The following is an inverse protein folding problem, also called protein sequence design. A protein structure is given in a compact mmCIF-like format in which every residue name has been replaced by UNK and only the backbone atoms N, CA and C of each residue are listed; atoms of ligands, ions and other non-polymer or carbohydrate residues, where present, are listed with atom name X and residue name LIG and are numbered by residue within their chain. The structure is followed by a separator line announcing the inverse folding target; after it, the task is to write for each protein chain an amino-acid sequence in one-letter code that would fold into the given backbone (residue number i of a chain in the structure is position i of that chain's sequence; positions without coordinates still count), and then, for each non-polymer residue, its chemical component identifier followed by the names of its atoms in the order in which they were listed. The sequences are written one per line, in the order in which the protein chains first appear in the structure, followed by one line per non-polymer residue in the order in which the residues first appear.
data_IF_465400063064
#
_entry.id   IF_465400063064
#
_cell.length_a   1.000
_cell.length_b   1.000
_cell.length_c   1.000
_cell.angle_alpha   90.00
_cell.angle_beta   90.00
_cell.angle_gamma   90.00
#
_symmetry.space_group_name_H-M   'P 1'
#
loop_
_entity.id
_entity.type
_entity.pdbx_description
1 polymer ?
#
# COMPACT_ATOMS: atom_id res chain seq x y z
N UNK A 1 -26.74 -49.57 -19.08
CA UNK A 1 -27.99 -48.91 -19.05
C UNK A 1 -28.97 -49.10 -18.01
N UNK A 2 -28.87 -48.27 -17.03
CA UNK A 2 -30.11 -47.96 -15.83
C UNK A 2 -30.42 -49.47 -15.50
N UNK A 3 -30.20 -49.26 -14.23
CA UNK A 3 -31.96 -49.55 -13.26
C UNK A 3 -31.29 -48.82 -11.70
N UNK A 4 -32.69 -48.11 -11.47
CA UNK A 4 -33.02 -47.67 -10.73
C UNK A 4 -33.61 -49.00 -9.25
N UNK A 5 -32.62 -48.18 -8.06
CA UNK A 5 -33.92 -48.49 -6.88
C UNK A 5 -34.21 -47.68 -5.85
N UNK A 6 -35.00 -46.82 -5.21
CA UNK A 6 -34.91 -45.69 -4.52
C UNK A 6 -35.77 -46.81 -3.18
N UNK A 7 -35.64 -45.72 -2.27
CA UNK A 7 -37.11 -45.38 -1.07
C UNK A 7 -36.72 -46.34 0.36
N UNK A 8 -36.62 -45.04 1.34
CA UNK A 8 -37.45 -44.99 2.55
C UNK A 8 -36.46 -45.54 3.74
N UNK A 9 -36.05 -44.42 4.79
CA UNK A 9 -36.72 -44.22 6.07
C UNK A 9 -36.62 -44.87 7.15
N UNK A 10 -35.54 -44.32 7.82
CA UNK A 10 -36.44 -44.30 9.60
C UNK A 10 -35.45 -43.64 10.46
N UNK A 11 -35.75 -42.43 11.15
CA UNK A 11 -35.40 -41.89 12.50
C UNK A 11 -34.53 -43.08 13.74
N UNK A 12 -33.64 -42.22 14.22
CA UNK A 12 -33.43 -42.40 15.62
C UNK A 12 -32.82 -40.80 16.01
N UNK A 13 -33.78 -40.19 17.35
CA UNK A 13 -33.47 -38.74 18.11
C UNK A 13 -32.91 -39.54 19.42
N UNK A 14 -31.86 -39.10 20.00
CA UNK A 14 -31.36 -39.25 21.33
C UNK A 14 -30.55 -37.76 22.08
N UNK A 15 -31.46 -37.19 22.94
CA UNK A 15 -31.35 -36.04 23.25
C UNK A 15 -31.10 -36.63 24.62
N UNK A 16 -29.84 -36.04 25.61
CA UNK A 16 -29.69 -36.13 27.11
C UNK A 16 -28.99 -34.79 27.35
N UNK A 17 -29.95 -33.84 28.37
CA UNK A 17 -29.13 -32.89 28.97
C UNK A 17 -29.26 -33.10 30.13
N UNK A 18 -28.19 -32.96 31.20
CA UNK A 18 -28.27 -32.77 31.90
C UNK A 18 -27.51 -31.41 32.52
N UNK A 19 -28.64 -30.88 33.80
CA UNK A 19 -28.34 -29.38 34.55
C UNK A 19 -27.73 -30.10 36.15
N UNK A 20 -26.89 -29.53 36.20
CA UNK A 20 -26.11 -28.59 37.45
C UNK A 20 -25.77 -27.52 37.52
N UNK A 21 -26.61 -26.61 38.58
CA UNK A 21 -27.16 -26.63 39.49
C UNK A 21 -26.70 -25.66 40.92
N UNK A 22 -26.58 -24.65 41.25
CA UNK A 22 -26.13 -23.98 42.55
C UNK A 22 -25.14 -23.95 43.17
N UNK A 23 -24.93 -22.36 43.98
CA UNK A 23 -25.15 -21.14 44.35
C UNK A 23 -24.39 -20.65 45.11
N UNK A 24 -23.89 -19.56 45.23
CA UNK A 24 -23.92 -18.31 46.47
C UNK A 24 -22.98 -18.25 46.90
N UNK A 25 -22.09 -16.85 47.13
CA UNK A 25 -21.85 -15.85 48.61
C UNK A 25 -20.39 -15.99 49.23
N UNK A 26 -20.22 -14.82 49.23
CA UNK A 26 -19.72 -13.59 49.89
C UNK A 26 -18.09 -14.12 51.06
N UNK A 27 -17.20 -13.83 51.11
CA UNK A 27 -16.29 -13.05 52.19
C UNK A 27 -14.92 -12.53 51.79
N UNK A 28 -14.20 -11.16 52.09
CA UNK A 28 -12.85 -10.82 52.26
C UNK A 28 -12.13 -11.60 53.32
N UNK A 29 -11.01 -11.47 53.89
CA UNK A 29 -9.96 -10.64 53.58
C UNK A 29 -8.82 -12.24 53.58
N UNK A 30 -7.27 -12.28 53.12
CA UNK A 30 -5.69 -11.53 53.06
C UNK A 30 -5.10 -12.19 52.45
N UNK A 31 -4.08 -11.58 51.82
CA UNK A 31 -2.91 -11.28 51.84
C UNK A 31 -2.11 -12.38 51.00
N UNK A 32 -1.44 -12.38 49.78
CA UNK A 32 -0.12 -13.17 49.58
C UNK A 32 -0.03 -13.71 48.01
N UNK A 33 0.87 -12.52 47.52
CA UNK A 33 1.79 -13.43 45.82
C UNK A 33 1.28 -13.47 44.77
N UNK A 34 2.65 -12.43 44.20
CA UNK A 34 3.26 -12.24 42.70
C UNK A 34 2.06 -12.84 41.81
N UNK A 35 1.23 -12.25 41.42
CA UNK A 35 1.01 -12.48 40.16
C UNK A 35 1.95 -11.84 39.05
N UNK A 36 2.40 -12.27 38.17
CA UNK A 36 3.25 -12.41 36.80
C UNK A 36 1.82 -12.27 35.97
N UNK A 37 1.66 -10.72 35.27
CA UNK A 37 1.52 -11.37 34.28
C UNK A 37 2.12 -11.47 33.55
N UNK A 38 1.78 -12.73 33.43
CA UNK A 38 1.88 -13.75 31.73
C UNK A 38 0.35 -13.35 31.22
N UNK A 39 0.15 -12.23 30.34
CA UNK A 39 -0.51 -11.90 30.31
C UNK A 39 -0.52 -13.45 29.11
N UNK A 40 -1.59 -14.05 28.99
CA UNK A 40 -2.03 -15.28 28.09
C UNK A 40 -1.58 -14.36 26.43
N UNK A 41 -0.37 -14.86 26.19
CA UNK A 41 -0.44 -14.29 24.56
C UNK A 41 -1.68 -15.11 24.00
N UNK A 42 -3.10 -13.87 23.48
CA UNK A 42 -4.30 -14.07 22.88
C UNK A 42 -3.91 -15.42 21.95
N UNK A 43 -3.95 -16.45 21.53
CA UNK A 43 -3.83 -17.37 20.56
C UNK A 43 -4.16 -16.55 18.88
N UNK A 44 -3.38 -16.35 18.33
CA UNK A 44 -3.53 -15.89 16.82
C UNK A 44 -4.14 -16.72 15.74
N UNK A 45 -5.55 -16.02 15.59
CA UNK A 45 -6.15 -16.11 14.82
C UNK A 45 -5.68 -16.95 12.95
N UNK A 46 -5.82 -17.84 12.69
CA UNK A 46 -4.81 -18.36 11.81
C UNK A 46 -5.45 -17.63 10.50
N UNK A 47 -4.91 -17.12 9.75
CA UNK A 47 -4.62 -16.55 8.24
C UNK A 47 -3.67 -15.64 7.50
N UNK A 48 -4.47 -14.88 6.81
CA UNK A 48 -3.44 -14.29 6.12
C UNK A 48 -3.40 -12.51 6.91
N UNK A 49 -2.53 -12.10 6.95
CA UNK A 49 -2.76 -10.45 7.66
C UNK A 49 -1.46 -9.52 6.78
N UNK A 50 -2.30 -8.13 6.34
CA UNK A 50 -1.88 -7.56 5.74
C UNK A 50 -1.81 -6.27 6.09
N UNK A 51 -0.42 -5.37 6.46
CA UNK A 51 -0.33 -3.72 6.79
C UNK A 51 -0.13 -3.28 5.82
N UNK A 52 -0.43 -2.27 5.12
CA UNK A 52 -0.28 -0.92 4.20
C UNK A 52 -0.03 0.23 4.67
N UNK A 53 1.16 0.92 4.36
CA UNK A 53 1.30 2.39 5.50
C UNK A 53 0.86 3.17 3.84
N UNK A 54 0.38 4.40 4.30
CA UNK A 54 0.35 5.48 3.06
C UNK A 54 1.64 5.96 2.30
N UNK A 55 1.59 6.20 1.34
CA UNK A 55 2.88 6.64 0.29
C UNK A 55 3.21 8.13 1.61
N UNK A 56 4.57 8.00 1.83
CA UNK A 56 5.36 9.34 2.17
C UNK A 56 5.38 10.51 1.23
N UNK A 57 5.62 11.40 1.79
CA UNK A 57 5.98 12.62 0.58
C UNK A 57 7.16 12.42 -0.10
N UNK A 58 8.10 11.59 0.16
CA UNK A 58 9.17 11.06 -0.60
C UNK A 58 8.90 9.97 -1.35
N UNK A 59 7.77 9.73 -1.33
CA UNK A 59 6.77 8.86 -2.74
C UNK A 59 7.39 7.40 -2.25
N UNK A 60 7.58 6.75 -0.84
CA UNK A 60 7.60 5.22 -0.55
C UNK A 60 6.92 4.95 0.67
N UNK A 61 6.67 4.20 0.96
CA UNK A 61 5.87 3.29 2.67
C UNK A 61 6.52 2.18 2.23
N UNK A 62 6.09 1.72 3.77
CA UNK A 62 6.05 0.34 4.51
C UNK A 62 5.11 -0.80 4.10
N UNK A 63 5.17 -1.58 3.50
CA UNK A 63 4.13 -2.75 3.54
C UNK A 63 4.86 -4.24 4.34
N UNK A 64 3.92 -5.19 4.88
CA UNK A 64 4.00 -6.07 5.51
C UNK A 64 3.05 -7.19 5.57
N UNK A 65 3.46 -8.84 5.56
CA UNK A 65 2.02 -9.11 5.23
C UNK A 65 2.74 -10.49 6.34
N UNK A 66 1.97 -10.59 6.87
CA UNK A 66 2.46 -12.01 7.84
C UNK A 66 1.07 -13.18 8.05
N UNK A 67 1.62 -14.48 7.79
CA UNK A 67 0.51 -15.40 8.17
C UNK A 67 0.46 -16.04 9.28
N UNK A 68 -0.37 -16.75 9.71
CA UNK A 68 -0.84 -17.14 11.00
C UNK A 68 -1.12 -18.79 10.48
N UNK A 69 -0.35 -19.89 11.09
CA UNK A 69 -1.29 -21.59 10.92
C UNK A 69 -0.72 -22.11 12.41
N UNK A 70 -2.06 -22.65 12.66
CA UNK A 70 -1.90 -23.19 14.43
C UNK A 70 -1.40 -22.55 15.57
N UNK A 71 -2.02 -21.54 14.94
CA UNK A 71 -1.71 -20.35 16.57
C UNK A 71 -0.75 -19.78 16.63
N UNK A 72 0.41 -19.96 15.39
CA UNK A 72 1.26 -18.97 15.51
C UNK A 72 1.85 -18.48 13.72
N UNK A 73 3.17 -17.68 14.19
CA UNK A 73 3.11 -17.06 12.44
C UNK A 73 4.65 -18.14 12.30
N UNK A 74 3.82 -18.44 10.80
CA UNK A 74 4.50 -19.23 9.76
C UNK A 74 5.30 -18.59 9.09
N UNK A 75 5.09 -16.90 8.65
CA UNK A 75 5.77 -16.61 7.70
C UNK A 75 5.40 -14.68 7.75
N UNK A 76 6.31 -14.31 7.70
CA UNK A 76 6.36 -12.57 7.54
C UNK A 76 7.51 -11.84 6.65
N UNK A 77 7.12 -11.04 5.89
CA UNK A 77 7.84 -10.49 5.04
C UNK A 77 7.51 -8.70 4.96
N UNK A 78 8.37 -7.67 5.62
CA UNK A 78 8.27 -5.95 5.60
C UNK A 78 9.21 -5.51 4.40
N UNK A 79 8.79 -4.62 3.41
CA UNK A 79 9.46 -4.17 2.87
C UNK A 79 8.94 -3.14 2.27
N UNK A 80 10.08 -2.07 1.78
CA UNK A 80 9.63 -0.94 1.48
C UNK A 80 9.43 -0.19 -0.16
N UNK A 81 8.79 -0.12 -0.10
CA UNK A 81 7.92 0.24 -1.72
C UNK A 81 7.93 1.50 -2.22
N UNK A 82 9.11 1.85 -3.28
CA UNK A 82 9.04 2.85 -4.25
C UNK A 82 7.60 3.06 -5.06
N UNK A 83 6.57 4.02 -4.54
CA UNK A 83 5.19 4.17 -5.24
C UNK A 83 4.69 4.62 -6.63
N UNK A 84 5.95 5.00 -7.16
CA UNK A 84 5.98 4.57 -8.71
C UNK A 84 6.00 3.53 -9.65
N UNK A 85 7.00 2.69 -9.31
CA UNK A 85 7.22 1.73 -9.95
C UNK A 85 6.65 0.72 -9.47
N UNK A 86 6.33 0.38 -7.98
CA UNK A 86 5.77 -0.36 -7.12
C UNK A 86 6.79 -1.59 -6.88
N UNK A 87 8.01 -1.21 -7.30
CA UNK A 87 9.18 -1.97 -6.85
C UNK A 87 9.62 -2.00 -4.87
N UNK A 88 10.28 -3.05 -4.51
CA UNK A 88 10.84 -3.08 -3.33
C UNK A 88 12.26 -2.08 -3.71
N UNK A 89 12.39 -1.35 -2.42
CA UNK A 89 13.95 -0.71 -2.37
C UNK A 89 14.97 -1.64 -2.22
N UNK A 90 16.15 -1.71 -3.31
CA UNK A 90 17.09 -2.18 -3.79
C UNK A 90 18.07 -1.70 -4.02
N UNK A 91 19.25 -2.04 -4.38
CA UNK A 91 20.68 -1.44 -4.29
C UNK A 91 20.75 -1.20 -6.09
N UNK A 92 19.60 -1.28 -6.50
CA UNK A 92 20.05 -0.96 -7.87
C UNK A 92 18.87 0.65 -8.02
N UNK A 93 17.85 0.33 -7.30
CA UNK A 93 16.42 1.74 -7.35
C UNK A 93 16.89 2.26 -5.92
N UNK A 94 17.63 2.66 -5.29
CA UNK A 94 17.18 3.05 -3.49
C UNK A 94 18.89 3.23 -2.83
N UNK A 95 19.51 4.69 -3.44
CA UNK A 95 20.91 5.06 -2.87
C UNK A 95 21.22 4.80 -1.32
N UNK A 96 20.99 4.51 -0.85
CA UNK A 96 20.76 4.53 0.54
C UNK A 96 21.24 2.87 1.21
N UNK A 97 22.19 2.44 1.24
CA UNK A 97 22.63 0.90 1.61
C UNK A 97 22.33 0.74 3.53
N UNK A 98 22.70 1.60 4.32
CA UNK A 98 22.13 1.20 5.35
C UNK A 98 20.95 1.55 5.95
N UNK A 99 19.94 2.04 4.75
CA UNK A 99 18.29 1.81 5.20
C UNK A 99 18.20 0.32 4.88
N UNK A 100 18.75 -0.08 3.52
CA UNK A 100 18.72 -1.59 3.20
C UNK A 100 19.26 -2.85 4.28
N UNK A 101 20.19 -2.38 4.66
CA UNK A 101 20.55 -3.06 5.23
C UNK A 101 19.98 -3.43 6.72
N UNK A 102 19.23 -1.97 7.69
CA UNK A 102 17.97 -2.43 8.46
C UNK A 102 17.15 -2.93 8.05
N UNK A 103 16.71 -2.53 6.64
CA UNK A 103 14.88 -3.94 6.16
C UNK A 103 15.45 -5.21 6.32
N UNK A 104 16.76 -5.26 5.69
CA UNK A 104 16.93 -6.58 5.95
C UNK A 104 17.61 -7.74 7.15
N UNK A 105 17.96 -7.08 8.20
CA UNK A 105 18.18 -7.05 9.34
C UNK A 105 16.83 -6.92 10.18
N UNK A 106 15.79 -6.38 10.13
CA UNK A 106 15.12 -6.36 11.43
C UNK A 106 13.81 -7.50 10.55
N UNK A 107 13.69 -7.54 8.83
CA UNK A 107 13.47 -9.33 8.55
C UNK A 107 13.73 -10.61 9.14
N UNK A 108 15.25 -10.70 9.43
CA UNK A 108 15.76 -11.50 9.83
C UNK A 108 15.50 -11.58 11.31
N UNK A 109 15.55 -10.83 12.43
CA UNK A 109 15.57 -11.00 13.34
C UNK A 109 14.23 -11.23 13.79
N UNK A 110 13.17 -10.57 13.31
CA UNK A 110 11.73 -11.17 13.59
C UNK A 110 11.20 -12.31 13.17
N UNK A 111 12.08 -12.42 11.99
CA UNK A 111 11.36 -13.76 11.18
C UNK A 111 12.21 -15.28 12.55
N UNK A 112 13.38 -14.98 12.65
CA UNK A 112 14.49 -15.90 14.13
C UNK A 112 13.09 -15.86 15.44
N UNK A 113 12.98 -14.60 15.83
CA UNK A 113 11.88 -14.91 16.88
C UNK A 113 10.40 -14.20 17.20
N UNK A 114 10.09 -14.32 16.22
CA UNK A 114 8.38 -14.11 15.81
C UNK A 114 8.13 -13.15 17.31
N UNK A 115 8.74 -12.37 17.57
CA UNK A 115 8.58 -11.48 19.18
C UNK A 115 9.04 -10.16 18.97
N UNK A 116 8.47 -9.20 18.43
CA UNK A 116 9.14 -7.55 18.47
C UNK A 116 9.66 -7.51 19.92
N UNK A 117 9.74 -7.61 20.69
CA UNK A 117 10.06 -7.07 22.09
C UNK A 117 11.83 -7.75 22.34
N UNK A 118 11.87 -8.81 21.14
CA UNK A 118 13.16 -9.11 20.93
C UNK A 118 14.16 -8.78 20.14
N UNK A 119 13.93 -7.83 19.14
CA UNK A 119 14.49 -7.37 18.09
C UNK A 119 15.00 -6.32 18.78
N UNK A 120 16.28 -6.11 18.53
CA UNK A 120 17.10 -5.37 18.49
C UNK A 120 17.21 -4.16 17.40
N UNK A 121 16.70 -3.39 17.78
CA UNK A 121 16.36 -1.87 16.60
C UNK A 121 17.93 -1.78 16.99
N UNK A 122 18.78 -1.53 17.34
CA UNK A 122 19.97 -0.66 17.71
C UNK A 122 21.03 -1.89 16.87
N UNK A 123 21.07 -2.78 16.37
CA UNK A 123 21.73 -3.47 15.89
C UNK A 123 22.25 -3.26 14.75
N UNK A 124 21.99 -2.20 14.02
CA UNK A 124 22.38 -1.63 12.78
C UNK A 124 21.80 0.19 13.11
N UNK A 125 23.25 0.82 12.42
CA UNK A 125 22.82 1.99 12.64
C UNK A 125 21.85 3.07 11.78
N UNK A 126 21.19 3.86 11.67
CA UNK A 126 20.64 4.78 10.64
C UNK A 126 19.26 4.04 10.76
N UNK A 127 18.56 5.00 9.53
CA UNK A 127 17.25 4.33 9.33
C UNK A 127 16.04 4.54 9.96
N UNK A 128 15.79 5.45 11.45
CA UNK A 128 15.01 5.59 12.20
C UNK A 128 13.54 5.53 11.97
N UNK A 129 13.15 6.08 10.70
CA UNK A 129 11.87 5.84 10.46
C UNK A 129 11.68 4.17 10.15
N UNK A 130 12.25 3.94 9.36
CA UNK A 130 12.41 2.20 8.97
C UNK A 130 11.99 1.56 9.97
N UNK A 131 13.04 1.47 11.29
CA UNK A 131 12.47 0.54 12.23
C UNK A 131 11.61 1.06 13.65
N UNK A 132 11.05 2.53 13.14
CA UNK A 132 9.82 3.16 14.02
C UNK A 132 8.57 2.47 12.83
N UNK A 133 8.66 2.18 11.70
CA UNK A 133 7.49 1.80 10.66
C UNK A 133 7.40 0.52 10.97
N UNK A 134 8.76 -0.82 11.16
CA UNK A 134 8.72 -1.59 11.03
C UNK A 134 7.47 -2.39 12.42
N UNK A 135 8.31 -1.38 13.68
CA UNK A 135 7.92 -1.62 14.68
C UNK A 135 6.31 -1.31 15.00
N UNK A 136 5.79 -0.13 14.45
CA UNK A 136 4.21 0.02 14.48
C UNK A 136 3.56 -0.73 13.40
N UNK A 137 4.10 -1.17 12.43
CA UNK A 137 3.26 -2.72 11.54
C UNK A 137 2.91 -3.77 11.94
N UNK A 138 4.37 -4.30 12.85
CA UNK A 138 4.75 -5.83 13.19
C UNK A 138 3.33 -5.33 14.77
N UNK A 139 3.32 -4.43 15.01
CA UNK A 139 1.95 -4.22 16.19
C UNK A 139 0.84 -4.39 15.83
N UNK A 140 0.75 -3.48 14.64
CA UNK A 140 -0.57 -3.80 13.80
C UNK A 140 -1.24 -4.89 13.54
N UNK A 141 -0.07 -5.82 12.84
CA UNK A 141 -0.27 -7.57 12.02
C UNK A 141 -0.72 -7.96 13.15
N UNK A 142 -0.07 -8.26 14.43
CA UNK A 142 -0.64 -8.55 15.89
C UNK A 142 -1.35 -8.46 16.75
N UNK A 143 -2.03 -6.91 16.53
CA UNK A 143 -3.59 -6.33 16.45
C UNK A 143 -4.40 -7.26 15.91
N UNK A 144 -4.29 -7.13 14.52
CA UNK A 144 -5.22 -7.69 13.82
C UNK A 144 -5.14 -9.57 13.93
N UNK A 145 -4.03 -9.89 13.80
CA UNK A 145 -3.98 -11.55 14.02
C UNK A 145 -5.27 -11.47 15.19
N UNK A 146 -4.65 -11.20 16.69
CA UNK A 146 -5.37 -11.45 17.59
C UNK A 146 -7.26 -10.76 17.75
N UNK A 147 -7.25 -10.37 16.70
CA UNK A 147 -8.80 -9.50 16.18
C UNK A 147 -9.10 -10.82 15.30
N UNK A 148 -8.49 -11.82 14.58
CA UNK A 148 -8.99 -12.35 13.41
C UNK A 148 -9.46 -11.48 12.28
N UNK A 149 -9.34 -10.03 12.05
CA UNK A 149 -9.02 -8.85 10.98
C UNK A 149 -8.49 -9.36 9.77
N UNK A 150 -8.83 -10.72 9.00
CA UNK A 150 -7.82 -11.27 8.48
C UNK A 150 -7.96 -10.24 6.68
N UNK A 151 -6.92 -10.70 6.16
CA UNK A 151 -6.50 -9.59 5.21
C UNK A 151 -7.34 -10.48 3.50
N UNK A 152 -7.88 -9.73 2.79
CA UNK A 152 -8.84 -10.86 1.48
C UNK A 152 -8.21 -9.90 0.17
N UNK A 153 -7.40 -10.25 -0.75
CA UNK A 153 -6.84 -9.37 -1.82
C UNK A 153 -7.93 -9.05 -2.68
N UNK A 154 -7.78 -8.04 -3.35
CA UNK A 154 -9.03 -7.16 -4.34
C UNK A 154 -8.78 -7.34 -5.47
N UNK A 155 -7.35 -7.75 -5.79
CA UNK A 155 -7.12 -7.57 -7.34
C UNK A 155 -5.89 -8.76 -7.35
N UNK A 156 -5.92 -9.42 -8.88
CA UNK A 156 -5.01 -9.99 -9.09
C UNK A 156 -3.54 -9.79 -9.52
N UNK A 157 -2.83 -10.25 -9.15
CA UNK A 157 -1.26 -9.61 -9.28
C UNK A 157 -0.49 -9.66 -10.23
N UNK A 158 -0.02 -8.73 -10.99
CA UNK A 158 0.48 -8.31 -12.14
C UNK A 158 0.35 -7.02 -12.43
N UNK A 159 1.01 -6.86 -13.86
CA UNK A 159 1.17 -5.54 -14.33
C UNK A 159 0.39 -5.10 -15.37
N UNK A 160 -0.11 -3.51 -15.29
CA UNK A 160 -1.80 -3.19 -16.05
C UNK A 160 -1.24 -2.48 -16.24
N UNK A 161 -1.61 -1.71 -17.62
CA UNK A 161 -1.22 -0.34 -18.44
C UNK A 161 -2.55 0.05 -19.37
N UNK A 162 -2.88 0.87 -19.30
CA UNK A 162 -3.79 1.51 -20.33
C UNK A 162 -3.04 3.14 -20.81
N UNK A 163 -3.29 3.49 -21.67
CA UNK A 163 -3.00 4.43 -22.96
C UNK A 163 -4.50 5.06 -23.63
N UNK A 164 -4.35 6.20 -23.16
CA UNK A 164 -5.56 7.40 -23.77
C UNK A 164 -5.84 7.48 -25.49
N UNK A 165 -7.09 7.26 -25.43
CA UNK A 165 -7.12 6.96 -26.87
C UNK A 165 -6.78 8.16 -27.96
N UNK A 166 -6.63 9.64 -27.46
CA UNK A 166 -6.45 10.66 -28.20
C UNK A 166 -5.52 11.58 -27.17
N UNK A 167 -4.98 12.22 -28.00
CA UNK A 167 -3.66 12.87 -27.29
C UNK A 167 -4.73 14.53 -27.08
N UNK A 168 -3.86 15.07 -25.74
CA UNK A 168 -4.99 16.22 -25.19
C UNK A 168 -3.20 17.45 -25.41
N UNK A 169 -3.53 18.47 -26.86
CA UNK A 169 -2.73 19.63 -26.95
C UNK A 169 -1.24 18.76 -27.46
N UNK A 170 -1.24 17.82 -27.76
CA UNK A 170 -0.12 17.09 -28.58
C UNK A 170 0.42 16.41 -27.74
N UNK A 171 -0.20 15.70 -25.90
CA UNK A 171 0.12 14.88 -25.23
C UNK A 171 -0.78 13.55 -24.95
N UNK A 172 -0.34 12.75 -25.26
CA UNK A 172 -0.68 11.63 -24.96
C UNK A 172 -0.73 10.35 -23.49
N UNK A 173 -1.61 10.58 -22.55
CA UNK A 173 -1.70 9.75 -21.39
C UNK A 173 -1.11 8.40 -21.47
N UNK A 174 -0.57 7.55 -20.75
CA UNK A 174 -0.69 6.33 -20.35
C UNK A 174 0.00 6.02 -18.61
N UNK A 175 -1.08 4.97 -18.29
CA UNK A 175 -1.06 4.59 -16.70
C UNK A 175 -0.23 3.27 -16.70
N UNK A 176 0.85 3.18 -15.60
CA UNK A 176 1.72 1.63 -15.41
C UNK A 176 0.87 1.09 -14.06
N UNK A 177 0.12 0.50 -13.46
CA UNK A 177 0.15 -0.06 -12.78
C UNK A 177 0.74 -1.61 -11.94
N UNK A 178 1.26 -1.87 -10.60
CA UNK A 178 1.91 -2.87 -9.92
C UNK A 178 1.08 -2.96 -8.85
N UNK A 179 0.78 -4.28 -9.20
CA UNK A 179 -0.06 -4.99 -8.16
C UNK A 179 0.59 -6.20 -7.58
N UNK A 180 0.62 -6.03 -6.38
CA UNK A 180 0.76 -7.51 -5.78
C UNK A 180 0.09 -7.63 -4.26
N UNK A 181 -0.16 -8.83 -3.67
CA UNK A 181 -0.87 -9.47 -2.80
C UNK A 181 -2.03 -8.66 -3.22
N UNK A 182 -2.61 -8.64 -4.16
CA UNK A 182 -3.65 -7.74 -4.62
C UNK A 182 -4.26 -6.32 -3.79
N UNK A 183 -3.00 -5.74 -3.70
CA UNK A 183 -3.12 -4.55 -3.56
C UNK A 183 -2.24 -3.84 -4.90
N UNK A 184 -2.43 -2.96 -5.11
CA UNK A 184 -2.05 -1.29 -5.74
C UNK A 184 -0.79 -1.19 -4.96
N UNK A 185 0.64 -1.53 -5.51
CA UNK A 185 1.48 -1.47 -5.28
C UNK A 185 2.56 -0.23 -5.77
N UNK A 186 2.10 0.11 -7.20
CA UNK A 186 2.99 1.15 -7.98
C UNK A 186 1.83 1.82 -8.93
N UNK A 187 2.45 3.01 -8.95
CA UNK A 187 1.13 3.82 -10.08
C UNK A 187 2.34 4.59 -10.82
N UNK A 188 2.48 4.96 -12.58
CA UNK A 188 3.37 5.60 -12.97
C UNK A 188 2.55 6.11 -14.11
N UNK A 189 1.69 7.05 -13.93
CA UNK A 189 0.95 7.85 -14.82
C UNK A 189 1.80 9.00 -15.75
N UNK A 190 1.96 9.28 -16.49
CA UNK A 190 2.65 10.00 -17.06
C UNK A 190 2.20 10.28 -18.53
N UNK A 191 2.13 11.51 -19.49
CA UNK A 191 2.43 12.07 -20.33
C UNK A 191 3.20 12.72 -21.43
N UNK A 192 3.29 12.02 -22.55
CA UNK A 192 4.34 12.14 -23.43
C UNK A 192 3.51 12.82 -24.59
N UNK A 193 4.64 13.49 -25.38
CA UNK A 193 4.72 14.15 -26.42
C UNK A 193 4.45 13.31 -27.50
N UNK A 194 3.16 13.25 -28.83
CA UNK A 194 2.91 11.97 -29.81
C UNK A 194 3.97 12.93 -31.27
N UNK A 195 4.69 14.16 -31.52
CA UNK A 195 5.27 14.60 -32.28
C UNK A 195 5.63 15.93 -32.01
N UNK A 196 7.06 16.26 -32.19
CA UNK A 196 7.88 17.19 -32.41
C UNK A 196 7.04 18.50 -32.56
N UNK A 197 7.96 19.31 -31.44
CA UNK A 197 6.84 20.25 -30.86
C UNK A 197 7.47 21.42 -30.20
N UNK A 198 7.03 22.84 -30.16
CA UNK A 198 7.41 23.86 -29.10
C UNK A 198 6.57 24.06 -28.16
N UNK A 199 7.18 23.80 -27.45
CA UNK A 199 6.33 24.11 -25.79
C UNK A 199 7.16 25.26 -24.90
N UNK A 200 6.61 25.28 -23.93
CA UNK A 200 7.16 26.54 -22.76
C UNK A 200 7.39 25.87 -21.38
N UNK A 201 8.64 26.03 -20.80
CA UNK A 201 9.25 25.31 -19.70
C UNK A 201 9.10 26.76 -18.68
N UNK A 202 8.73 26.34 -17.37
CA UNK A 202 8.72 27.57 -16.20
C UNK A 202 10.24 27.90 -16.06
N UNK A 203 10.85 29.19 -15.74
CA UNK A 203 12.28 29.34 -15.44
C UNK A 203 12.54 29.57 -13.94
N UNK A 204 13.14 28.87 -13.60
CA UNK A 204 12.95 28.69 -11.68
C UNK A 204 14.70 29.46 -11.62
N UNK A 205 14.94 29.82 -10.18
CA UNK A 205 15.98 30.74 -9.50
C UNK A 205 16.73 29.14 -9.44
N UNK A 206 17.93 29.86 -8.95
CA UNK A 206 18.87 29.05 -7.99
C UNK A 206 18.96 28.37 -7.18
N UNK A 207 17.58 28.64 -6.24
CA UNK A 207 16.72 28.03 -5.27
C UNK A 207 15.94 26.94 -5.79
N UNK A 208 15.38 26.61 -7.08
CA UNK A 208 14.50 25.94 -7.83
C UNK A 208 13.05 26.91 -7.54
N UNK A 209 13.01 27.88 -7.54
CA UNK A 209 11.31 28.37 -7.08
C UNK A 209 11.38 28.88 -8.77
N UNK A 210 9.89 29.16 -9.31
CA UNK A 210 9.46 29.52 -10.34
C UNK A 210 9.72 30.98 -10.08
N UNK A 211 10.37 32.10 -11.03
CA UNK A 211 10.38 33.27 -11.27
C UNK A 211 9.07 33.65 -12.10
N UNK A 212 8.71 34.69 -11.33
CA UNK A 212 7.59 35.78 -11.45
C UNK A 212 7.72 36.53 -11.55
N UNK A 213 6.81 37.17 -13.05
CA UNK A 213 6.91 37.76 -13.64
C UNK A 213 5.98 39.12 -12.78
N UNK A 214 6.32 40.04 -13.69
CA UNK A 214 5.21 41.67 -12.56
C UNK A 214 3.55 41.27 -12.77
N UNK A 215 3.30 40.14 -13.85
CA UNK A 215 1.95 40.07 -14.12
C UNK A 215 1.55 39.10 -12.83
N UNK A 216 2.52 38.85 -11.96
CA UNK A 216 1.95 37.56 -11.18
C UNK A 216 2.32 36.17 -11.48
N UNK A 217 2.25 35.55 -12.68
CA UNK A 217 2.55 34.52 -13.36
C UNK A 217 4.20 33.75 -13.35
N UNK A 218 4.58 32.57 -13.49
CA UNK A 218 5.98 32.65 -13.78
C UNK A 218 6.41 32.74 -15.11
N UNK A 219 7.32 32.83 -15.32
CA UNK A 219 8.14 33.41 -16.31
C UNK A 219 8.30 32.07 -17.18
N UNK A 220 8.23 31.88 -18.26
CA UNK A 220 8.16 31.18 -19.15
C UNK A 220 9.67 30.70 -20.55
N UNK A 221 10.03 29.69 -20.54
CA UNK A 221 11.02 30.06 -22.05
C UNK A 221 10.49 28.59 -22.87
N UNK A 222 11.11 28.83 -24.25
CA UNK A 222 10.73 28.41 -25.33
C UNK A 222 11.73 26.73 -25.52
N UNK A 223 10.98 25.98 -25.30
CA UNK A 223 11.82 24.35 -25.38
C UNK A 223 11.17 23.34 -26.74
N UNK A 224 12.26 22.95 -27.22
CA UNK A 224 11.81 22.12 -28.21
C UNK A 224 11.88 20.60 -27.18
N UNK A 225 10.66 19.90 -27.72
CA UNK A 225 9.70 18.88 -27.18
C UNK A 225 10.34 17.62 -28.24
N UNK A 226 10.64 16.92 -28.05
CA UNK A 226 10.94 15.79 -28.80
C UNK A 226 9.36 14.32 -28.97
N UNK A 227 9.16 13.55 -30.16
CA UNK A 227 8.25 12.83 -30.01
C UNK A 227 8.22 11.73 -29.21
N UNK A 228 7.69 11.60 -28.09
CA UNK A 228 7.84 10.12 -27.16
C UNK A 228 8.41 10.48 -25.54
N UNK A 229 9.01 11.87 -25.84
CA UNK A 229 10.05 12.59 -24.69
C UNK A 229 8.37 12.76 -23.24
N UNK A 230 8.82 12.38 -22.21
CA UNK A 230 7.62 12.96 -21.20
C UNK A 230 7.60 14.22 -21.04
N UNK A 231 6.42 14.09 -20.40
CA UNK A 231 5.90 15.38 -20.03
C UNK A 231 6.47 15.50 -18.78
N UNK A 232 7.02 17.14 -18.46
CA UNK A 232 7.47 16.97 -16.80
C UNK A 232 8.07 18.79 -16.79
N UNK A 233 8.63 19.31 -15.85
CA UNK A 233 8.71 20.81 -15.76
C UNK A 233 9.89 21.16 -16.37
N UNK A 234 10.58 20.11 -17.05
CA UNK A 234 11.95 20.58 -18.09
C UNK A 234 11.33 21.44 -19.69
N UNK A 235 9.77 20.48 -19.71
CA UNK A 235 9.05 20.90 -21.02
C UNK A 235 7.71 21.07 -21.01
N UNK A 236 7.26 21.29 -20.09
CA UNK A 236 6.33 22.00 -19.57
C UNK A 236 5.83 23.01 -18.34
N UNK A 237 5.19 24.17 -18.77
CA UNK A 237 4.94 25.41 -18.34
C UNK A 237 3.79 25.44 -16.89
N UNK A 238 3.20 24.29 -17.11
CA UNK A 238 1.66 24.22 -16.39
C UNK A 238 2.24 23.42 -14.99
N UNK A 239 2.80 23.67 -13.96
CA UNK A 239 3.06 23.02 -12.87
C UNK A 239 2.09 22.51 -12.00
N UNK A 240 1.21 23.13 -12.35
CA UNK A 240 -0.13 22.43 -11.05
C UNK A 240 -0.71 21.05 -11.70
N UNK A 241 0.06 20.83 -13.06
CA UNK A 241 -1.03 19.37 -13.55
C UNK A 241 0.29 18.59 -13.02
N UNK A 242 1.73 18.62 -12.84
CA UNK A 242 2.38 17.59 -12.25
C UNK A 242 2.28 17.32 -10.84
N UNK A 243 1.91 18.45 -10.14
CA UNK A 243 1.33 18.20 -8.92
C UNK A 243 0.24 17.62 -8.59
N UNK A 244 -0.94 17.62 -9.63
CA UNK A 244 -2.30 17.09 -9.47
C UNK A 244 -1.80 15.61 -9.87
N UNK A 245 -1.19 15.03 -10.70
CA UNK A 245 -0.73 14.07 -11.73
C UNK A 245 0.31 13.15 -9.81
N UNK A 246 1.01 13.90 -9.25
CA UNK A 246 1.27 13.41 -8.05
C UNK A 246 0.64 12.59 -6.84
N UNK A 247 -0.12 14.10 -6.35
CA UNK A 247 -1.12 13.62 -5.56
C UNK A 247 -2.24 12.47 -5.94
N UNK A 248 -2.44 12.22 -7.41
CA UNK A 248 -3.44 11.52 -7.54
C UNK A 248 -3.23 10.03 -7.39
N UNK A 249 -1.80 10.20 -8.27
CA UNK A 249 -1.24 8.44 -8.03
C UNK A 249 -0.93 7.64 -6.20
N UNK A 250 -0.62 9.04 -5.60
CA UNK A 250 -0.91 9.08 -3.93
C UNK A 250 -1.71 8.41 -3.93
N UNK A 251 -2.63 9.07 -4.20
CA UNK A 251 -4.67 8.80 -3.32
C UNK A 251 -4.65 7.54 -3.99
N UNK A 252 -4.79 7.35 -5.21
CA UNK A 252 -4.89 5.68 -5.99
C UNK A 252 -4.19 4.63 -5.43
N UNK A 253 -3.29 5.03 -5.15
CA UNK A 253 -2.29 3.61 -4.24
C UNK A 253 -2.89 3.69 -2.44
N UNK A 254 -2.88 4.78 -2.42
CA UNK A 254 -3.57 4.92 -0.45
C UNK A 254 -4.68 4.35 -0.72
N UNK A 255 -5.32 4.25 -1.62
CA UNK A 255 -7.47 4.33 -1.52
C UNK A 255 -7.02 2.78 -1.58
N UNK A 256 -6.11 1.91 -2.40
CA UNK A 256 -6.07 0.59 -3.30
C UNK A 256 -7.15 0.74 -4.29
N UNK A 257 -7.42 1.51 -5.60
CA UNK A 257 -7.71 1.72 -6.58
C UNK A 257 -8.84 3.31 -6.49
N UNK A 258 -9.76 3.54 -7.40
CA UNK A 258 -10.63 4.51 -7.72
C UNK A 258 -11.66 4.67 -6.88
N UNK A 259 -12.16 3.81 -6.43
CA UNK A 259 -13.60 3.91 -5.57
C UNK A 259 -13.64 4.62 -4.27
N UNK A 260 -14.28 5.58 -4.30
CA UNK A 260 -14.61 6.46 -3.02
C UNK A 260 -13.50 7.47 -2.70
N UNK A 261 -12.81 7.62 -4.15
CA UNK A 261 -11.36 8.66 -4.11
C UNK A 261 -12.43 10.13 -3.60
N UNK A 262 -11.30 11.23 -2.48
CA UNK A 262 -11.46 12.38 -2.42
C UNK A 262 -10.91 13.05 -3.18
N UNK A 263 -11.47 12.88 -4.37
CA UNK A 263 -11.02 13.83 -5.44
C UNK A 263 -10.86 15.35 -5.16
N UNK A 264 -11.65 15.77 -4.31
CA UNK A 264 -12.25 17.48 -4.30
C UNK A 264 -10.85 17.74 -3.25
N UNK A 265 -10.49 16.78 -2.49
CA UNK A 265 -8.54 17.15 -1.80
C UNK A 265 -7.66 17.62 -2.87
N UNK A 266 -7.95 17.35 -4.45
CA UNK A 266 -7.03 17.63 -5.40
C UNK A 266 -7.49 19.00 -6.24
N UNK A 267 -7.12 20.05 -6.28
CA UNK A 267 -7.42 20.52 -6.81
C UNK A 267 -6.71 21.23 -8.08
N UNK A 268 -7.48 22.03 -9.26
CA UNK A 268 -6.45 22.31 -10.31
C UNK A 268 -6.50 21.17 -11.50
N UNK A 269 -6.23 21.25 -12.92
CA UNK A 269 -5.71 20.35 -14.14
C UNK A 269 -6.91 19.16 -13.44
N UNK A 270 -8.08 19.74 -13.92
CA UNK A 270 -9.37 18.98 -13.67
C UNK A 270 -8.97 17.55 -14.97
N UNK A 271 -8.77 18.09 -16.28
CA UNK A 271 -8.75 16.88 -17.15
C UNK A 271 -7.68 16.30 -17.28
N UNK A 272 -6.48 15.84 -16.75
CA UNK A 272 -5.88 15.10 -15.86
C UNK A 272 -6.17 14.32 -15.07
N UNK A 273 -6.72 15.04 -14.01
CA UNK A 273 -7.45 13.87 -13.04
C UNK A 273 -8.27 12.97 -13.22
N UNK A 274 -9.10 13.44 -14.34
CA UNK A 274 -10.07 12.56 -15.21
C UNK A 274 -9.89 11.74 -15.85
N UNK A 275 -8.50 11.99 -16.67
CA UNK A 275 -7.96 10.91 -17.45
C UNK A 275 -7.18 10.26 -16.46
N UNK A 276 -6.76 10.24 -15.69
CA UNK A 276 -5.70 9.66 -14.50
C UNK A 276 -6.93 8.61 -13.75
N UNK A 277 -8.21 8.84 -13.54
CA UNK A 277 -8.87 7.73 -13.16
C UNK A 277 -9.77 7.15 -14.64
N UNK A 278 -9.66 7.57 -15.76
CA UNK A 278 -10.49 6.53 -16.53
C UNK A 278 -9.59 5.33 -16.92
N UNK A 279 -7.87 5.78 -17.08
CA UNK A 279 -7.01 5.27 -17.45
C UNK A 279 -7.24 3.95 -16.31
N UNK A 280 -7.20 4.18 -15.14
CA UNK A 280 -6.73 3.36 -14.12
C UNK A 280 -8.11 2.37 -14.12
N UNK A 281 -9.17 2.78 -13.94
CA UNK A 281 -10.36 1.79 -14.35
C UNK A 281 -9.91 1.04 -15.35
N UNK A 282 -9.46 1.31 -16.63
CA UNK A 282 -9.36 0.79 -17.76
C UNK A 282 -8.21 -0.05 -17.79
N UNK A 283 -7.48 0.40 -17.17
CA UNK A 283 -6.00 -0.55 -17.14
C UNK A 283 -6.39 -1.74 -15.95
N UNK A 284 -7.05 -1.70 -14.91
CA UNK A 284 -8.04 -2.76 -13.72
C UNK A 284 -8.95 -3.31 -14.46
N UNK A 285 -9.66 -3.08 -15.14
CA UNK A 285 -10.36 -4.06 -15.99
C UNK A 285 -10.25 -5.20 -16.02
N UNK A 286 -11.01 -5.90 -15.32
CA UNK A 286 -10.90 -8.04 -15.64
C UNK A 286 -9.49 -8.12 -14.65
N UNK A 287 -8.77 -7.06 -13.91
CA UNK A 287 -8.20 -6.89 -12.46
C UNK A 287 -8.74 -7.60 -10.96
N UNK A 288 -9.76 -7.43 -11.07
CA UNK A 288 -10.30 -7.58 -9.64
C UNK A 288 -10.42 -9.62 -9.59
N UNK A 289 -10.62 -9.23 -8.28
CA UNK A 289 -10.85 -10.94 -8.23
C UNK A 289 -12.68 -11.62 -7.54
#
# INVERSE_FOLDING_TARGET
MKKRLGLMVLSMVLVFALLVGCSGKDSETSTGDNNNQNEAKGELVDGTYLVKDPVSDHGNYGMAIMEVANGEISSFEYVEILATSGEEKNENNYNYAEGLAVIANLNEQFNETKDIEKVDFDAVTGATHTKENFKRIVNELMDKAAKGEKYEPVYKDGEYTATAEEASHGWLGEVKIVVKHGQIVGLDYYEYAVEDMEGKKVVFDEDNKPVTGDDGKPVTEAVQISAGERKSKDNYSYLESMEVMSKMQKLIIDNNGVENLDVDSVTGATNTRTTIIELVEKALEGAKL
#
